data_IF_217891533679
#
_entry.id   IF_217891533679
#
_cell.length_a   1.000
_cell.length_b   1.000
_cell.length_c   1.000
_cell.angle_alpha   90.00
_cell.angle_beta   90.00
_cell.angle_gamma   90.00
#
_symmetry.space_group_name_H-M   'P 1'
#
loop_
_entity.id
_entity.type
_entity.pdbx_description
1 polymer ?
#
# COMPACT_ATOMS: atom_id res chain seq x y z
N UNK A 1 1.95 7.41 -12.81
CA UNK A 1 2.34 6.70 -11.51
C UNK A 1 2.49 7.65 -10.50
N UNK A 2 1.68 7.58 -9.54
CA UNK A 2 1.47 8.18 -7.84
C UNK A 2 2.45 7.35 -7.40
N UNK A 3 2.97 7.92 -6.39
CA UNK A 3 4.00 7.54 -4.97
C UNK A 3 3.42 7.78 -3.59
N UNK A 4 3.52 6.81 -2.80
CA UNK A 4 2.75 7.33 -1.44
C UNK A 4 3.95 7.03 -0.52
N UNK A 5 4.28 7.61 0.06
CA UNK A 5 5.54 6.92 0.99
C UNK A 5 5.80 7.57 2.43
N UNK A 6 5.75 6.97 3.38
CA UNK A 6 5.56 6.65 4.92
C UNK A 6 6.40 5.77 5.41
N UNK A 7 6.33 6.26 6.72
CA UNK A 7 7.24 5.26 7.84
C UNK A 7 5.70 4.82 8.69
N UNK A 8 6.39 3.52 8.69
CA UNK A 8 5.98 2.52 9.52
C UNK A 8 6.72 2.13 10.48
N UNK A 9 6.42 1.66 11.57
CA UNK A 9 6.79 1.24 12.94
C UNK A 9 6.42 -0.30 13.26
N UNK A 10 7.26 -1.33 12.80
CA UNK A 10 7.07 -2.64 13.42
C UNK A 10 8.00 -2.77 14.72
N UNK A 11 7.65 -2.64 15.97
CA UNK A 11 8.07 -2.81 17.17
C UNK A 11 8.90 -1.65 16.87
N UNK A 12 10.80 -1.79 17.39
CA UNK A 12 10.96 -0.58 17.41
C UNK A 12 12.35 -0.31 16.30
N UNK A 13 11.41 -0.65 15.29
CA UNK A 13 12.25 -0.89 13.77
C UNK A 13 11.21 0.05 12.55
N UNK A 14 12.24 1.30 12.10
CA UNK A 14 12.01 2.18 11.56
C UNK A 14 11.64 1.23 10.17
N UNK A 15 10.33 1.07 9.08
CA UNK A 15 10.11 0.80 8.03
C UNK A 15 9.67 2.00 6.76
N UNK A 16 10.72 2.04 6.08
CA UNK A 16 10.41 3.00 5.06
C UNK A 16 9.44 2.23 3.83
N UNK A 17 8.19 2.69 3.90
CA UNK A 17 6.87 2.35 3.09
C UNK A 17 6.62 2.78 2.28
N UNK A 18 6.74 2.09 0.33
CA UNK A 18 6.58 3.12 -0.83
C UNK A 18 5.77 2.27 -1.40
N UNK A 19 4.57 3.17 -1.65
CA UNK A 19 2.94 2.06 -2.04
C UNK A 19 3.33 2.94 -3.62
N UNK A 20 3.22 2.05 -4.46
CA UNK A 20 3.18 2.36 -6.26
C UNK A 20 1.53 2.21 -6.38
N UNK A 21 1.33 3.26 -7.19
CA UNK A 21 -0.37 2.88 -8.31
C UNK A 21 0.21 3.50 -9.50
N UNK A 22 -0.42 3.02 -10.46
CA UNK A 22 -1.36 3.78 -11.73
C UNK A 22 -2.44 4.52 -11.76
N UNK A 23 -2.64 5.53 -11.49
CA UNK A 23 -4.16 6.09 -11.78
C UNK A 23 -5.08 5.84 -12.75
N UNK A 24 -4.53 4.92 -13.68
CA UNK A 24 -4.99 4.67 -14.73
C UNK A 24 -5.72 2.94 -14.66
N UNK A 25 -4.75 2.44 -13.83
CA UNK A 25 -4.84 1.00 -13.72
C UNK A 25 -5.59 0.47 -12.78
N UNK A 26 -5.64 -0.78 -12.74
CA UNK A 26 -6.58 -1.98 -12.02
C UNK A 26 -6.94 -2.07 -10.57
N UNK A 27 -7.13 -1.17 -9.87
CA UNK A 27 -6.95 -0.74 -8.62
C UNK A 27 -6.28 -2.07 -8.10
N UNK A 28 -4.88 -1.78 -8.00
CA UNK A 28 -4.04 -2.97 -7.78
C UNK A 28 -2.62 -1.65 -7.14
N UNK A 29 -2.47 -1.75 -5.81
CA UNK A 29 -1.23 -1.06 -5.12
C UNK A 29 0.02 -1.64 -4.39
N UNK A 30 0.77 -1.16 -5.99
CA UNK A 30 2.73 -2.15 -5.40
C UNK A 30 3.10 -1.50 -3.59
N UNK A 31 3.64 -2.49 -3.30
CA UNK A 31 3.95 -2.37 -1.68
C UNK A 31 5.36 -2.66 -1.70
N UNK A 32 6.41 -1.65 -1.28
CA UNK A 32 7.53 -1.40 -1.40
C UNK A 32 8.07 -1.11 0.27
N UNK A 33 8.65 -2.13 0.96
CA UNK A 33 9.00 -1.89 2.36
C UNK A 33 10.81 -2.33 1.89
N UNK A 34 11.58 -0.97 2.63
CA UNK A 34 13.08 -0.59 2.72
C UNK A 34 13.64 -1.48 1.54
N UNK A 35 12.60 -1.06 0.58
CA UNK A 35 13.22 -1.38 -0.97
C UNK A 35 13.07 -3.02 -1.84
N UNK A 36 12.48 -3.51 -0.34
CA UNK A 36 12.10 -4.89 -0.92
C UNK A 36 10.37 -4.90 -1.71
N UNK A 37 10.22 -5.38 -2.48
CA UNK A 37 9.05 -5.99 -3.60
C UNK A 37 8.49 -6.56 -1.98
N UNK A 38 7.16 -6.42 -1.67
CA UNK A 38 6.23 -7.30 -0.79
C UNK A 38 5.14 -7.67 -1.95
N UNK A 39 5.21 -6.91 -3.18
CA UNK A 39 4.14 -7.52 -3.95
C UNK A 39 2.47 -6.23 -4.50
N UNK A 40 1.39 -6.59 -4.40
CA UNK A 40 0.40 -5.90 -4.66
C UNK A 40 -0.62 -6.11 -3.62
N UNK A 41 -1.40 -5.04 -2.90
CA UNK A 41 -2.87 -5.38 -2.52
C UNK A 41 -3.63 -4.37 -3.28
N UNK A 42 -4.55 -4.75 -2.78
CA UNK A 42 -6.09 -3.95 -3.75
C UNK A 42 -7.27 -4.18 -2.77
N UNK A 43 -8.41 -3.03 -2.90
CA UNK A 43 -9.90 -3.75 -2.66
C UNK A 43 -10.40 -4.27 -3.38
N UNK A 44 -10.90 -5.42 -2.58
CA UNK A 44 -12.12 -6.38 -3.09
C UNK A 44 -13.05 -6.50 -2.26
N UNK A 45 -14.14 -6.02 -2.69
CA UNK A 45 -16.10 -5.80 -1.80
C UNK A 45 -15.42 -5.31 -0.36
N UNK A 46 -14.61 -3.97 -0.75
CA UNK A 46 -14.73 -3.05 0.00
C UNK A 46 -13.15 -3.36 1.17
N UNK A 47 -12.84 -4.65 1.20
CA UNK A 47 -11.65 -5.04 2.18
C UNK A 47 -10.58 -5.28 1.09
N UNK A 48 -9.19 -4.25 1.99
CA UNK A 48 -8.02 -4.52 1.00
C UNK A 48 -7.39 -6.05 1.69
N UNK A 49 -6.74 -6.73 0.00
CA UNK A 49 -6.55 -8.07 0.27
C UNK A 49 -5.02 -7.88 -0.34
N UNK A 50 -4.13 -8.84 -0.25
CA UNK A 50 -3.31 -9.73 -1.19
C UNK A 50 -3.57 -9.86 -2.90
N UNK A 51 -2.80 -9.25 -3.69
CA UNK A 51 -3.74 -9.53 -4.69
C UNK A 51 -2.15 -10.57 -5.86
N UNK A 52 -1.36 -10.24 -5.52
CA UNK A 52 0.29 -10.75 -5.80
C UNK A 52 1.31 -10.95 -4.47
N UNK A 53 1.16 -12.22 -4.07
CA UNK A 53 2.37 -12.05 -2.99
C UNK A 53 3.70 -12.50 -3.38
N UNK A 54 4.66 -11.80 -3.23
CA UNK A 54 6.28 -12.14 -3.27
C UNK A 54 6.44 -12.79 -1.44
N UNK A 55 7.74 -14.01 -1.74
CA UNK A 55 7.84 -14.91 -0.34
C UNK A 55 7.76 -14.10 0.60
N UNK A 56 7.60 -12.32 0.90
CA UNK A 56 7.80 -12.14 2.16
C UNK A 56 6.27 -11.94 2.55
N UNK A 57 6.04 -12.31 3.58
CA UNK A 57 4.57 -12.81 3.78
C UNK A 57 4.12 -11.42 4.84
N UNK A 58 3.17 -10.45 3.89
CA UNK A 58 2.57 -9.53 5.08
C UNK A 58 1.33 -10.02 5.68
N UNK A 59 1.13 -10.25 6.92
CA UNK A 59 -0.07 -10.51 7.42
C UNK A 59 -1.55 -9.82 6.55
N UNK A 60 -2.31 -10.50 7.20
CA UNK A 60 -3.93 -9.89 6.64
C UNK A 60 -3.96 -8.48 7.53
N UNK A 61 -3.04 -8.17 8.77
CA UNK A 61 -3.14 -6.81 9.61
C UNK A 61 -2.47 -6.24 8.72
N UNK A 62 -1.14 -6.84 8.62
CA UNK A 62 -0.39 -5.42 7.79
C UNK A 62 -0.84 -4.85 6.42
N UNK A 63 -1.86 -5.49 5.79
CA UNK A 63 -2.62 -5.40 4.71
C UNK A 63 -3.30 -4.37 4.83
N UNK A 64 -4.23 -4.65 5.78
CA UNK A 64 -5.39 -3.64 6.38
C UNK A 64 -4.67 -2.25 7.08
N UNK A 65 -3.38 -2.40 7.52
CA UNK A 65 -2.88 -1.18 7.65
C UNK A 65 -2.58 -0.61 6.90
N UNK A 66 -1.59 -0.99 5.36
CA UNK A 66 -1.41 -0.22 4.63
C UNK A 66 -2.46 0.14 3.78
N UNK A 67 -3.33 -0.45 3.66
CA UNK A 67 -4.79 -0.60 2.74
C UNK A 67 -5.65 0.60 3.28
N UNK A 68 -5.50 1.27 4.46
CA UNK A 68 -6.19 2.71 5.17
C UNK A 68 -4.86 3.94 4.89
N UNK A 69 -3.75 3.53 4.82
CA UNK A 69 -2.66 4.62 4.39
C UNK A 69 -3.20 5.08 3.15
N UNK A 70 -3.63 3.95 2.50
CA UNK A 70 -3.56 4.66 1.07
C UNK A 70 -4.98 5.19 1.01
N UNK A 71 -5.94 4.52 1.75
CA UNK A 71 -7.37 5.35 1.57
C UNK A 71 -7.09 6.66 1.92
N UNK A 72 -6.41 6.93 2.85
CA UNK A 72 -6.35 8.65 3.77
C UNK A 72 -5.15 8.96 2.75
N UNK A 73 -4.02 8.36 2.70
CA UNK A 73 -3.57 9.58 1.04
C UNK A 73 -4.29 9.51 -0.07
N UNK A 74 -5.25 9.18 -0.48
CA UNK A 74 -6.06 9.32 -1.57
C UNK A 74 -6.69 10.58 -1.30
N UNK A 75 -7.50 10.79 -0.37
CA UNK A 75 -8.62 11.26 0.25
C UNK A 75 -7.93 12.93 0.69
N UNK A 76 -6.47 12.65 1.13
CA UNK A 76 -5.57 13.71 1.32
C UNK A 76 -5.25 14.24 0.00
N UNK A 77 -5.05 13.86 -1.14
CA UNK A 77 -4.33 14.00 -1.93
C UNK A 77 -5.03 14.89 -2.62
N UNK A 78 -4.21 16.92 -2.91
CA UNK A 78 -4.94 18.20 -3.37
C UNK A 78 -5.09 17.67 -5.03
N UNK A 79 -4.63 16.93 -5.75
CA UNK A 79 -4.82 16.64 -7.18
C UNK A 79 -6.14 15.52 -7.28
N UNK A 80 -6.60 15.23 -6.11
CA UNK A 80 -7.27 13.59 -6.39
C UNK A 80 -8.71 13.90 -6.10
N UNK A 81 -9.74 14.48 -6.50
CA UNK A 81 -10.75 15.02 -7.02
C UNK A 81 -11.29 16.03 -8.10
N UNK A 82 -11.24 15.01 -9.11
CA UNK A 82 -12.69 14.95 -10.05
C UNK A 82 -13.15 13.85 -10.62
#
# INVERSE_FOLDING_TARGET
MTRIEFIATAGDDKLNVEIYYDRWGSGLYMVNINKHSYGSIGKIEGVWRRIHANKAELDTEDVQILGAMVDDALENDPNGHD
#
